data_IF_655838296420
#
_entry.id   IF_655838296420
#
_cell.length_a   1.000
_cell.length_b   1.000
_cell.length_c   1.000
_cell.angle_alpha   90.00
_cell.angle_beta   90.00
_cell.angle_gamma   90.00
#
_symmetry.space_group_name_H-M   'P 1'
#
loop_
_entity.id
_entity.type
_entity.pdbx_description
1 polymer ?
#
# COMPACT_ATOMS: atom_id res chain seq x y z
N UNK A 1 -2.22 0.17 11.71
CA UNK A 1 -1.79 0.23 9.84
C UNK A 1 -0.78 -0.18 9.71
N UNK A 2 -0.27 -1.09 8.60
CA UNK A 2 0.84 -1.54 7.65
C UNK A 2 0.45 -1.49 6.15
N UNK A 3 1.17 -0.72 5.79
CA UNK A 3 1.03 -0.23 4.56
C UNK A 3 2.65 -1.29 3.65
N UNK A 4 2.81 -1.43 2.70
CA UNK A 4 3.81 -1.37 1.70
C UNK A 4 3.89 -1.69 0.15
N UNK A 5 4.32 -1.05 -0.38
CA UNK A 5 4.83 -1.55 -1.75
C UNK A 5 6.35 -1.81 -2.83
N UNK A 6 6.53 -2.26 -3.80
CA UNK A 6 7.59 -2.51 -3.84
C UNK A 6 7.76 -3.09 -5.48
N UNK A 7 8.76 -2.25 -6.43
CA UNK A 7 8.83 -2.81 -8.03
C UNK A 7 9.58 -3.69 -7.89
N UNK A 8 8.87 -4.72 -8.92
CA UNK A 8 9.53 -6.11 -9.11
C UNK A 8 10.05 -6.30 -10.04
N UNK A 9 10.81 -6.96 -10.92
CA UNK A 9 11.55 -7.49 -12.49
C UNK A 9 10.34 -7.21 -13.12
N UNK A 10 9.41 -7.82 -12.68
CA UNK A 10 7.76 -7.95 -13.51
C UNK A 10 6.63 -7.39 -13.62
N UNK A 11 6.84 -6.10 -12.85
CA UNK A 11 5.61 -5.56 -11.88
C UNK A 11 5.70 -4.71 -10.70
N UNK A 12 4.58 -4.70 -9.76
CA UNK A 12 4.44 -3.82 -8.18
C UNK A 12 3.58 -4.71 -7.97
N UNK A 13 4.28 -4.87 -6.83
CA UNK A 13 3.46 -5.72 -5.36
C UNK A 13 2.95 -4.71 -4.47
N UNK A 14 1.71 -4.52 -4.18
CA UNK A 14 1.34 -4.19 -2.99
C UNK A 14 0.91 -4.70 -1.68
N UNK A 15 0.82 -4.47 -0.50
CA UNK A 15 0.67 -5.30 0.84
C UNK A 15 0.09 -4.60 1.61
N UNK A 16 -0.78 -5.03 2.16
CA UNK A 16 -1.62 -4.58 3.43
C UNK A 16 -2.27 -5.40 4.32
N UNK A 17 -1.91 -4.87 6.32
CA UNK A 17 -3.08 -5.61 6.75
C UNK A 17 -4.76 -4.95 6.66
N UNK A 18 -5.27 -5.40 7.53
CA UNK A 18 -6.67 -5.30 7.14
C UNK A 18 -7.29 -4.71 8.61
N UNK A 19 -6.85 -4.50 9.78
CA UNK A 19 -7.10 -4.24 11.18
C UNK A 19 -7.46 -2.35 10.96
N UNK A 20 -8.73 -2.04 11.32
CA UNK A 20 -9.26 -0.90 11.58
C UNK A 20 -9.70 -0.91 13.33
N UNK A 21 -8.90 -0.12 14.09
CA UNK A 21 -9.53 0.43 15.47
C UNK A 21 -10.18 1.66 15.40
N UNK A 22 -10.43 1.95 16.50
CA UNK A 22 -11.38 3.03 16.67
C UNK A 22 -10.71 3.01 18.15
N UNK A 23 -9.63 4.26 18.62
CA UNK A 23 -8.44 4.20 19.73
C UNK A 23 -8.12 2.69 19.77
N UNK A 24 -8.28 2.04 20.97
CA UNK A 24 -7.57 0.98 21.29
C UNK A 24 -8.87 -0.04 21.41
N UNK A 25 -9.86 0.02 20.68
CA UNK A 25 -10.57 -1.02 20.34
C UNK A 25 -10.44 -1.40 19.14
N UNK A 26 -10.26 -2.83 18.37
CA UNK A 26 -10.55 -3.49 17.29
C UNK A 26 -11.91 -3.17 16.42
N UNK A 27 -12.00 -2.51 15.82
CA UNK A 27 -13.67 -2.13 15.14
C UNK A 27 -13.77 -3.18 13.85
N UNK A 28 -12.61 -3.25 13.08
CA UNK A 28 -13.02 -4.28 11.70
C UNK A 28 -11.87 -4.77 11.33
N UNK A 29 -11.97 -5.79 11.06
CA UNK A 29 -10.43 -7.04 11.41
C UNK A 29 -9.98 -7.32 9.87
N UNK A 30 -10.79 -7.05 8.59
CA UNK A 30 -10.97 -7.45 7.26
C UNK A 30 -11.13 -6.54 6.58
N UNK A 31 -10.66 -5.01 7.07
CA UNK A 31 -10.84 -4.05 5.75
C UNK A 31 -10.07 -3.76 4.89
N UNK A 32 -10.70 -3.41 3.48
CA UNK A 32 -9.65 -3.42 2.73
C UNK A 32 -8.63 -1.97 2.79
N UNK A 33 -7.55 -1.89 2.57
CA UNK A 33 -6.96 -0.84 2.60
C UNK A 33 -6.06 -0.38 1.05
N UNK A 34 -6.30 -1.37 0.44
CA UNK A 34 -5.66 -1.15 -1.17
C UNK A 34 -6.84 -1.57 -2.07
N UNK A 35 -7.01 -0.49 -2.16
CA UNK A 35 -8.03 0.15 -3.57
C UNK A 35 -7.72 0.18 -5.11
N UNK A 36 -8.60 -0.29 -5.96
CA UNK A 36 -8.07 -0.69 -6.82
C UNK A 36 -8.27 0.95 -7.54
N UNK A 37 -7.76 1.60 -8.88
CA UNK A 37 -8.11 2.84 -9.25
C UNK A 37 -8.44 2.80 -10.90
N UNK A 38 -7.42 1.95 -11.42
CA UNK A 38 -7.63 1.34 -12.50
C UNK A 38 -7.41 -0.50 -12.75
N UNK A 39 -7.76 -1.15 -14.09
CA UNK A 39 -6.83 -2.43 -13.73
C UNK A 39 -5.23 -2.28 -13.56
N UNK A 40 -4.81 -1.54 -13.66
CA UNK A 40 -3.04 -1.39 -13.99
C UNK A 40 -2.95 -0.58 -12.55
N UNK A 41 -3.32 -0.02 -11.71
CA UNK A 41 -3.40 0.88 -10.90
C UNK A 41 -3.89 0.98 -9.43
N UNK A 42 -3.29 0.54 -8.51
CA UNK A 42 -3.77 0.43 -7.08
C UNK A 42 -2.90 1.63 -6.11
N UNK A 43 -4.15 2.12 -4.88
CA UNK A 43 -3.54 2.73 -4.24
C UNK A 43 -3.87 2.22 -2.69
N UNK A 44 -2.30 1.89 -1.77
CA UNK A 44 -2.75 1.42 -0.17
C UNK A 44 -2.93 2.96 0.22
N UNK A 45 -3.71 2.85 1.29
CA UNK A 45 -3.86 3.78 2.43
C UNK A 45 -4.08 3.42 3.60
N UNK A 46 -3.50 4.60 4.67
CA UNK A 46 -3.36 4.43 6.13
C UNK A 46 -3.52 5.49 6.48
N UNK A 47 -3.95 5.89 7.72
CA UNK A 47 -4.65 7.20 8.42
C UNK A 47 -6.23 7.16 8.73
N UNK A 48 -6.78 8.39 8.72
CA UNK A 48 -7.84 8.16 9.23
C UNK A 48 -8.93 7.57 7.83
N UNK A 49 -9.63 6.69 8.14
CA UNK A 49 -10.76 6.08 7.05
C UNK A 49 -11.10 6.53 6.25
N UNK A 50 -11.67 7.54 7.00
CA UNK A 50 -12.89 8.56 6.16
C UNK A 50 -12.51 8.90 5.21
N UNK A 51 -11.23 9.59 5.54
CA UNK A 51 -9.97 10.56 4.67
C UNK A 51 -9.76 9.72 3.47
N UNK A 52 -8.96 8.62 3.84
CA UNK A 52 -8.25 7.89 3.22
C UNK A 52 -9.58 6.95 2.19
N UNK A 53 -10.50 6.60 2.08
CA UNK A 53 -11.49 6.00 1.57
C UNK A 53 -12.12 6.86 0.52
N UNK A 54 -12.53 8.36 1.05
CA UNK A 54 -13.33 9.73 0.19
C UNK A 54 -11.91 9.93 -0.91
N UNK A 55 -10.55 10.14 -0.68
CA UNK A 55 -9.61 9.94 -1.59
C UNK A 55 -9.27 9.16 -2.67
N UNK A 56 -9.13 8.14 -2.21
CA UNK A 56 -9.14 6.82 -2.88
C UNK A 56 -10.49 7.10 -4.27
N UNK A 57 -11.59 6.94 -3.38
CA UNK A 57 -12.99 7.23 -4.44
C UNK A 57 -12.74 8.46 -5.10
N UNK A 58 -12.24 9.72 -4.41
CA UNK A 58 -12.14 10.83 -5.77
C UNK A 58 -11.05 10.27 -6.59
N UNK A 59 -10.02 9.87 -6.34
CA UNK A 59 -9.14 10.12 -7.52
C UNK A 59 -9.85 8.72 -8.54
N UNK A 60 -10.15 7.83 -8.22
CA UNK A 60 -10.85 6.39 -9.04
C UNK A 60 -12.20 7.25 -10.17
N UNK A 61 -12.86 8.40 -9.25
CA UNK A 61 -14.08 8.92 -9.91
C UNK A 61 -12.91 10.17 -11.31
N UNK A 62 -11.92 10.94 -10.47
CA UNK A 62 -11.40 11.68 -11.82
C UNK A 62 -10.69 11.16 -12.44
N UNK A 63 -9.89 9.96 -12.48
CA UNK A 63 -9.37 9.30 -13.47
C UNK A 63 -10.20 8.74 -14.83
N UNK A 64 -11.62 8.27 -14.11
CA UNK A 64 -12.54 7.66 -15.36
C UNK A 64 -13.08 9.24 -15.89
N UNK A 65 -13.05 10.08 -15.33
CA UNK A 65 -13.20 11.21 -15.95
C UNK A 65 -12.54 11.94 -16.66
N UNK A 66 -10.78 11.99 -16.72
CA UNK A 66 -9.86 11.74 -17.48
C UNK A 66 -9.77 10.74 -18.84
N UNK A 67 -9.79 9.62 -18.73
CA UNK A 67 -10.24 8.76 -19.19
C UNK A 67 -11.48 8.76 -20.63
N UNK A 68 -12.30 9.49 -20.07
CA UNK A 68 -13.53 9.82 -21.37
C UNK A 68 -13.37 11.06 -21.73
N UNK A 69 -12.84 12.02 -21.22
CA UNK A 69 -12.67 13.41 -21.79
C UNK A 69 -11.28 13.20 -23.25
N UNK A 70 -10.34 12.21 -22.86
CA UNK A 70 -9.18 12.12 -23.60
C UNK A 70 -9.46 11.46 -25.04
N UNK A 71 -10.62 11.08 -25.14
CA UNK A 71 -11.22 10.35 -26.15
C UNK A 71 -9.55 9.49 -26.73
N UNK A 72 -8.63 8.84 -26.04
CA UNK A 72 -7.75 7.90 -26.26
C UNK A 72 -7.51 7.22 -25.83
N UNK A 73 -7.17 5.80 -26.09
CA UNK A 73 -6.85 4.98 -25.63
C UNK A 73 -5.96 5.49 -25.02
N UNK A 74 -5.02 6.12 -24.26
CA UNK A 74 -4.07 6.16 -23.65
C UNK A 74 -4.37 5.94 -22.40
N UNK A 75 -3.72 4.42 -21.35
CA UNK A 75 -3.34 4.57 -20.13
C UNK A 75 -3.15 5.73 -19.16
N UNK A 76 -3.65 6.30 -18.41
CA UNK A 76 -3.56 7.16 -17.30
C UNK A 76 -2.04 6.36 -16.52
N UNK A 77 -1.23 7.64 -16.26
CA UNK A 77 -0.08 7.39 -15.92
C UNK A 77 0.05 7.07 -14.37
N UNK A 78 0.73 6.16 -13.95
CA UNK A 78 0.59 6.30 -12.10
C UNK A 78 1.58 7.38 -11.16
N UNK A 79 2.42 8.28 -11.90
CA UNK A 79 2.84 9.78 -12.04
C UNK A 79 1.73 10.93 -11.71
N UNK A 80 1.05 10.70 -12.65
CA UNK A 80 -0.59 11.24 -12.47
C UNK A 80 -1.19 11.25 -11.30
N UNK A 81 -1.80 9.82 -10.89
CA UNK A 81 -2.73 9.49 -9.66
C UNK A 81 -1.44 10.22 -8.62
N UNK A 82 -0.58 9.85 -8.24
CA UNK A 82 0.30 9.78 -7.42
C UNK A 82 0.46 11.94 -7.22
N UNK A 83 0.50 12.98 -8.79
CA UNK A 83 0.36 14.04 -8.33
C UNK A 83 -1.13 14.90 -7.98
N UNK A 84 -1.84 14.52 -8.86
CA UNK A 84 -3.63 14.53 -8.07
C UNK A 84 -3.49 13.93 -6.54
N UNK A 85 -2.96 12.98 -5.80
CA UNK A 85 -3.01 12.80 -4.33
C UNK A 85 -2.24 13.97 -3.55
N UNK A 86 -1.24 14.48 -4.10
CA UNK A 86 -0.49 15.22 -4.16
C UNK A 86 -1.02 16.66 -3.41
N UNK A 87 -1.32 17.22 -4.84
CA UNK A 87 -2.02 18.70 -4.89
C UNK A 87 -3.58 18.13 -4.19
N UNK A 88 -4.27 17.50 -3.73
CA UNK A 88 -5.27 17.05 -2.48
C UNK A 88 -4.86 17.56 -1.34
N UNK A 89 -3.88 16.39 -1.04
CA UNK A 89 -3.31 16.46 0.46
C UNK A 89 -2.12 17.88 0.62
N UNK A 90 -2.22 18.60 -0.06
CA UNK A 90 -0.84 19.66 0.01
C UNK A 90 -2.09 20.70 0.13
N UNK A 91 -3.02 20.86 -0.22
CA UNK A 91 -4.65 21.70 0.01
C UNK A 91 -5.08 21.28 1.01
N UNK A 92 -5.27 20.35 1.71
CA UNK A 92 -5.76 20.23 2.66
C UNK A 92 -4.72 19.21 3.69
N UNK A 93 -4.00 19.46 4.03
CA UNK A 93 -2.83 19.07 5.20
C UNK A 93 -3.33 19.56 6.32
N UNK A 94 -3.81 19.91 6.86
CA UNK A 94 -4.60 20.37 8.29
C UNK A 94 -5.75 19.77 8.68
N UNK A 95 -6.66 19.08 7.30
CA UNK A 95 -7.85 18.32 7.70
C UNK A 95 -7.39 16.95 7.30
N UNK A 96 -6.68 16.31 6.18
CA UNK A 96 -6.43 15.45 5.88
C UNK A 96 -5.62 14.36 6.79
N UNK A 97 -5.92 13.35 7.72
CA UNK A 97 -5.21 12.32 7.67
C UNK A 97 -4.99 11.33 6.63
N UNK A 98 -3.62 11.12 5.83
CA UNK A 98 -3.69 10.56 5.14
C UNK A 98 -2.16 9.80 4.42
N UNK A 99 -2.09 8.89 4.48
CA UNK A 99 -0.19 8.47 4.01
C UNK A 99 -0.64 7.49 2.54
N UNK A 100 -0.71 7.85 1.68
CA UNK A 100 -0.79 6.61 1.02
C UNK A 100 0.44 6.11 -0.37
N UNK A 101 0.17 5.30 -1.38
CA UNK A 101 1.08 4.72 -1.67
C UNK A 101 0.59 4.02 -3.23
N UNK A 102 0.98 4.66 -4.32
CA UNK A 102 0.62 4.86 -5.74
C UNK A 102 1.35 3.86 -5.93
N UNK A 103 0.78 2.69 -6.44
CA UNK A 103 1.61 1.71 -7.29
C UNK A 103 1.13 0.97 -8.63
N UNK A 104 1.58 0.85 -9.48
CA UNK A 104 1.19 0.28 -11.00
C UNK A 104 1.97 -0.06 -12.15
N UNK A 105 1.83 -0.05 -13.15
CA UNK A 105 2.62 -0.33 -14.36
C UNK A 105 1.58 0.16 -15.52
N UNK A 106 2.39 1.22 -16.27
CA UNK A 106 1.99 2.22 -16.89
C UNK A 106 2.92 1.88 -18.38
N UNK A 107 2.67 2.87 -19.30
CA UNK A 107 3.47 2.85 -20.59
C UNK A 107 5.22 3.24 -20.42
N UNK A 108 5.29 3.82 -19.24
CA UNK A 108 7.00 3.72 -18.72
C UNK A 108 7.23 2.97 -17.53
N UNK A 109 6.55 1.45 -17.41
CA UNK A 109 6.69 0.28 -16.53
C UNK A 109 6.27 0.46 -15.61
N UNK A 110 6.79 -0.66 -14.64
CA UNK A 110 6.47 -0.32 -13.36
C UNK A 110 6.77 0.66 -12.48
N UNK A 111 5.77 1.48 -11.64
CA UNK A 111 6.49 2.67 -10.85
C UNK A 111 5.51 2.51 -9.28
N UNK A 112 6.01 3.24 -8.52
CA UNK A 112 5.58 3.41 -7.27
C UNK A 112 5.83 4.52 -6.46
N UNK A 113 5.16 5.42 -5.92
CA UNK A 113 5.29 6.30 -5.40
C UNK A 113 4.21 6.11 -3.79
N UNK A 114 5.07 6.85 -3.15
CA UNK A 114 5.25 7.01 -1.92
C UNK A 114 4.34 9.26 -1.69
N UNK A 115 2.82 8.85 -1.19
CA UNK A 115 2.35 10.22 -1.03
C UNK A 115 2.25 10.48 0.48
N UNK A 116 3.05 11.79 0.80
CA UNK A 116 2.97 11.91 2.76
C UNK A 116 2.00 12.99 2.68
N UNK A 117 1.13 12.86 3.97
CA UNK A 117 0.44 13.56 4.28
C UNK A 117 0.91 15.35 3.56
N UNK A 118 1.93 15.56 4.09
CA UNK A 118 2.32 16.96 3.82
C UNK A 118 2.18 17.00 2.62
N UNK A 119 1.43 16.56 1.31
CA UNK A 119 1.79 16.82 0.27
C UNK A 119 2.84 16.39 -0.63
N UNK A 120 4.30 15.96 -0.16
CA UNK A 120 5.20 15.54 -0.71
C UNK A 120 4.79 14.18 -1.11
N UNK A 121 4.93 14.25 -2.67
CA UNK A 121 5.04 12.69 -3.74
C UNK A 121 6.32 12.05 -4.11
N UNK A 122 7.07 11.15 -3.82
CA UNK A 122 7.73 10.30 -3.92
C UNK A 122 8.01 8.99 -4.68
N UNK A 123 9.28 9.66 -5.91
CA UNK A 123 9.24 8.36 -6.59
C UNK A 123 9.51 6.85 -5.49
N UNK A 124 9.56 5.88 -5.88
CA UNK A 124 10.46 5.03 -4.70
C UNK A 124 10.53 3.67 -5.67
N UNK A 125 11.50 2.41 -5.17
CA UNK A 125 11.73 1.45 -5.27
C UNK A 125 10.96 0.34 -4.74
N UNK A 126 11.07 1.13 -3.35
CA UNK A 126 10.58 0.11 -2.15
C UNK A 126 9.74 1.82 -1.06
N UNK A 127 8.70 1.21 -0.17
CA UNK A 127 7.71 2.01 0.42
C UNK A 127 7.28 1.26 1.38
N UNK A 128 6.82 2.11 2.52
CA UNK A 128 6.07 1.40 3.80
C UNK A 128 5.65 2.76 4.49
N UNK A 129 4.58 2.61 4.88
CA UNK A 129 3.82 3.54 5.91
C UNK A 129 3.08 2.83 6.59
N UNK A 130 2.07 3.82 7.23
CA UNK A 130 1.16 3.47 8.70
C UNK A 130 2.07 3.07 10.12
N UNK A 131 1.28 3.03 11.12
CA UNK A 131 2.06 2.84 12.55
C UNK A 131 3.20 1.51 12.34
N UNK A 132 2.91 0.56 12.13
CA UNK A 132 3.31 -0.84 11.44
C UNK A 132 4.81 -0.46 10.70
N UNK A 133 4.94 0.17 10.18
CA UNK A 133 6.11 0.26 9.37
C UNK A 133 7.67 1.05 9.79
N UNK A 134 7.39 1.02 11.09
CA UNK A 134 8.32 1.34 12.29
C UNK A 134 9.02 0.01 12.58
N UNK A 135 8.00 -0.95 13.00
CA UNK A 135 8.19 -2.15 13.42
C UNK A 135 9.18 -3.34 12.64
N UNK A 136 8.85 -2.54 10.91
CA UNK A 136 9.40 -3.49 9.58
C UNK A 136 10.27 -2.57 8.72
N UNK A 137 10.75 -1.45 9.08
CA UNK A 137 11.72 -0.52 8.08
C UNK A 137 13.41 -1.71 8.39
N UNK A 138 14.01 -1.81 9.58
CA UNK A 138 14.80 -2.26 9.57
C UNK A 138 14.69 -3.62 8.68
N UNK A 139 13.86 -4.84 8.93
CA UNK A 139 13.68 -5.72 8.47
C UNK A 139 13.47 -5.64 6.31
N UNK A 140 13.09 -4.36 6.03
CA UNK A 140 13.05 -4.09 4.76
C UNK A 140 14.61 -3.68 4.18
N UNK A 141 15.38 -2.88 5.03
CA UNK A 141 16.45 -2.49 4.78
C UNK A 141 17.87 -3.58 4.56
N UNK A 142 16.90 -4.90 5.70
CA UNK A 142 18.07 -5.93 5.49
C UNK A 142 17.80 -7.03 4.36
N UNK A 143 16.51 -7.09 3.86
CA UNK A 143 16.41 -8.50 2.99
C UNK A 143 15.62 -7.70 1.81
N UNK A 144 14.98 -6.94 1.61
CA UNK A 144 14.53 -5.83 0.58
C UNK A 144 15.91 -6.14 -0.53
N UNK A 145 15.38 -6.31 -1.88
CA UNK A 145 16.57 -6.34 -3.04
C UNK A 145 16.07 -5.54 -4.07
N UNK A 146 16.28 -5.25 -4.53
CA UNK A 146 16.03 -4.79 -6.24
C UNK A 146 16.22 -6.01 -7.22
N UNK A 147 14.96 -5.51 -7.97
CA UNK A 147 14.71 -7.01 -9.03
C UNK A 147 14.26 -7.95 -8.62
N UNK A 148 13.88 -8.00 -6.90
CA UNK A 148 12.61 -9.36 -7.31
C UNK A 148 11.39 -9.87 -8.23
N UNK A 149 11.85 -11.20 -8.42
CA UNK A 149 10.47 -11.32 -9.00
C UNK A 149 9.06 -11.21 -8.06
N UNK A 150 7.45 -11.22 -9.20
CA UNK A 150 6.58 -11.02 -8.05
C UNK A 150 6.72 -12.07 -7.06
N UNK A 151 7.06 -13.65 -7.20
CA UNK A 151 7.03 -14.26 -6.04
C UNK A 151 7.80 -14.20 -4.64
N UNK A 152 8.93 -14.18 -4.89
CA UNK A 152 9.80 -13.82 -4.20
C UNK A 152 9.89 -12.21 -3.25
N UNK A 153 8.80 -10.92 -3.69
CA UNK A 153 8.72 -9.88 -3.47
C UNK A 153 6.99 -10.52 -2.15
N UNK A 154 6.45 -11.47 -3.19
CA UNK A 154 5.14 -11.70 -2.13
C UNK A 154 4.90 -12.37 -0.64
N UNK A 155 6.37 -13.29 -0.54
CA UNK A 155 7.15 -14.09 0.01
C UNK A 155 7.64 -12.72 1.26
N UNK A 156 8.56 -12.15 0.74
CA UNK A 156 9.00 -10.85 1.58
C UNK A 156 8.00 -10.50 1.75
N UNK A 157 6.97 -9.28 1.35
CA UNK A 157 5.86 -8.94 2.23
C UNK A 157 4.78 -9.30 3.01
N UNK A 158 4.74 -10.48 2.51
CA UNK A 158 3.90 -11.18 3.89
C UNK A 158 4.66 -11.80 5.17
N UNK A 159 6.51 -11.96 5.19
CA UNK A 159 7.03 -11.85 6.36
C UNK A 159 6.70 -10.51 7.04
N UNK A 160 7.09 -9.23 5.95
CA UNK A 160 7.33 -8.10 6.51
C UNK A 160 6.07 -7.52 7.71
N UNK A 161 4.84 -7.79 6.45
CA UNK A 161 3.64 -7.16 7.07
C UNK A 161 3.65 -8.12 8.19
N UNK A 162 3.63 -9.56 8.32
CA UNK A 162 3.30 -10.16 9.62
C UNK A 162 3.95 -9.71 10.79
N UNK A 163 5.84 -9.55 10.46
CA UNK A 163 6.25 -8.97 11.58
C UNK A 163 5.80 -7.89 12.43
N UNK A 164 4.74 -6.71 11.13
CA UNK A 164 4.35 -5.68 11.82
C UNK A 164 3.19 -5.90 12.83
N UNK A 165 2.02 -7.22 12.73
CA UNK A 165 0.80 -7.48 13.05
C UNK A 165 1.42 -7.81 14.36
N UNK A 166 2.38 -8.43 14.73
CA UNK A 166 3.15 -8.96 15.72
C UNK A 166 3.36 -8.39 17.00
N UNK A 167 4.11 -7.14 16.86
CA UNK A 167 4.53 -5.56 17.66
C UNK A 167 3.46 -4.69 17.45
N UNK A 168 2.73 -4.15 16.44
CA UNK A 168 2.12 -3.27 16.46
C UNK A 168 0.38 -3.14 16.55
N UNK A 169 -0.17 -3.12 17.64
CA UNK A 169 -1.44 -3.13 17.96
C UNK A 169 -2.61 -2.68 17.10
N UNK A 170 -2.11 -1.73 16.30
CA UNK A 170 -2.81 -1.20 14.94
C UNK A 170 -3.07 -2.05 13.45
N UNK A 171 -2.25 -2.87 13.86
CA UNK A 171 -2.23 -3.75 12.46
C UNK A 171 -2.75 -5.44 13.11
N UNK A 172 -3.07 -5.95 12.18
CA UNK A 172 -3.57 -7.32 12.00
C UNK A 172 -4.56 -7.37 11.04
N UNK A 173 -4.99 -8.59 11.77
CA UNK A 173 -5.71 -9.55 10.23
C UNK A 173 -5.58 -10.43 8.88
N UNK A 174 -5.94 -10.47 8.47
CA UNK A 174 -5.44 -10.77 7.07
C UNK A 174 -4.66 -9.76 6.05
N UNK A 175 -3.79 -10.81 5.41
CA UNK A 175 -3.03 -9.63 4.96
C UNK A 175 -3.54 -9.77 3.43
N UNK A 176 -3.69 -8.40 3.00
CA UNK A 176 -4.28 -8.43 1.77
C UNK A 176 -2.40 -7.85 0.61
N UNK A 177 -2.96 -8.79 -0.56
CA UNK A 177 -2.08 -8.56 -1.49
C UNK A 177 -2.06 -8.47 -2.63
N UNK A 178 -1.84 -7.40 -3.32
CA UNK A 178 -2.14 -6.71 -4.84
C UNK A 178 -0.49 -7.12 -6.04
N UNK A 179 -0.87 -8.15 -6.46
CA UNK A 179 0.40 -8.49 -7.83
C UNK A 179 -0.12 -7.75 -9.12
N UNK A 180 0.50 -6.82 -9.70
CA UNK A 180 0.31 -6.13 -10.88
C UNK A 180 1.43 -6.30 -11.92
N UNK A 181 0.92 -6.44 -13.10
CA UNK A 181 1.85 -6.74 -14.21
C UNK A 181 1.50 -5.92 -15.01
N UNK A 182 1.89 -6.12 -16.48
CA UNK A 182 1.64 -5.05 -17.50
C UNK A 182 0.41 -5.92 -18.36
N UNK A 183 0.24 -7.34 -18.04
CA UNK A 183 -0.99 -7.86 -18.49
C UNK A 183 -2.08 -8.33 -17.84
N UNK A 184 -2.06 -8.14 -16.13
CA UNK A 184 -3.33 -8.65 -15.72
C UNK A 184 -2.67 -7.98 -13.68
N UNK A 185 -3.84 -8.07 -13.24
CA UNK A 185 -3.64 -7.96 -12.25
C UNK A 185 -4.33 -8.79 -10.99
N UNK A 186 -3.78 -9.49 -9.78
CA UNK A 186 -4.22 -10.30 -8.96
C UNK A 186 -4.32 -9.93 -7.69
N UNK A 187 -5.55 -9.78 -6.84
CA UNK A 187 -5.29 -9.85 -5.40
C UNK A 187 -5.70 -11.01 -4.49
N UNK A 188 -4.88 -11.28 -3.68
CA UNK A 188 -4.92 -12.17 -2.44
C UNK A 188 -5.12 -11.94 -1.46
N UNK A 189 -5.95 -12.44 -0.37
CA UNK A 189 -5.96 -12.27 0.81
C UNK A 189 -5.46 -13.89 1.66
N UNK A 190 -4.06 -13.51 2.89
CA UNK A 190 -3.60 -14.18 3.12
C UNK A 190 -3.72 -14.41 5.00
N UNK A 191 -4.43 -15.35 5.47
CA UNK A 191 -4.22 -15.63 7.05
C UNK A 191 -3.04 -15.15 7.77
N UNK A 192 -2.20 -14.20 8.34
CA UNK A 192 -1.54 -14.11 9.01
C UNK A 192 -0.60 -15.58 9.81
N UNK A 193 0.49 -16.48 9.27
CA UNK A 193 0.60 -18.01 10.16
C UNK A 193 1.05 -17.12 11.47
N UNK A 194 0.70 -17.79 12.35
CA UNK A 194 1.07 -18.02 14.10
C UNK A 194 2.29 -18.59 13.86
N UNK A 195 3.53 -17.40 13.60
CA UNK A 195 4.70 -18.27 13.60
C UNK A 195 5.05 -18.15 15.15
N UNK A 196 5.54 -19.10 15.27
CA UNK A 196 6.11 -19.22 16.98
C UNK A 196 7.20 -18.24 17.19
N UNK A 197 6.97 -17.07 18.36
CA UNK A 197 7.99 -16.61 18.19
C UNK A 197 9.31 -17.20 18.49
N UNK A 198 10.73 -16.69 17.71
CA UNK A 198 11.79 -17.24 17.68
C UNK A 198 13.30 -17.00 18.73
N UNK A 199 12.19 -16.83 19.97
CA UNK A 199 13.10 -16.45 21.33
C UNK A 199 11.95 -17.13 22.58
N UNK A 200 13.07 -18.36 22.91
CA UNK A 200 12.62 -18.90 24.34
C UNK A 200 12.01 -17.71 25.47
N UNK A 201 11.24 -18.17 26.13
CA UNK A 201 10.90 -16.84 27.25
C UNK A 201 11.38 -17.95 28.35
N UNK A 202 12.42 -17.28 29.07
CA UNK A 202 13.04 -17.63 29.96
C UNK A 202 11.90 -17.37 31.44
N UNK A 203 11.44 -18.37 31.58
CA UNK A 203 10.32 -18.48 33.28
C UNK A 203 11.57 -18.14 34.39
N UNK A 204 11.13 -16.65 34.84
CA UNK A 204 11.86 -16.88 35.91
C UNK A 204 11.25 -17.40 37.16
#
# INVERSE_FOLDING_TARGET
>A
TTIMGMICSDGVLLAADSRATTGSMVAIRDMNKITDITPYIYVCHSGDAASTQALARFLKEYVNYLAVDSNSNCRISVSVCAQVLRKILQNNKEYLLAQMIVGGVDENGPQLYMVMQSGCALPRTFAAGGSGSTYITSYCDQFFREGMTIEQATEFALKAVNHATIRDGYSGGPINIVQITKETSKRTWVKPANQPLNYTIVKT
#
